data_IF_259381319625
#
_entry.id   IF_259381319625
#
_cell.length_a   1.000
_cell.length_b   1.000
_cell.length_c   1.000
_cell.angle_alpha   90.00
_cell.angle_beta   90.00
_cell.angle_gamma   90.00
#
_symmetry.space_group_name_H-M   'P 1'
#
loop_
_entity.id
_entity.type
_entity.pdbx_description
1 polymer ?
#
# COMPACT_ATOMS: atom_id res chain seq x y z
N UNK A 1 -12.47 8.44 22.12
CA UNK A 1 -11.39 8.73 21.23
C UNK A 1 -12.88 10.14 20.46
N UNK A 2 -11.81 11.55 20.96
CA UNK A 2 -11.95 12.58 20.70
C UNK A 2 -12.19 12.99 18.85
N UNK A 3 -13.18 13.36 18.31
CA UNK A 3 -13.39 13.56 17.29
C UNK A 3 -12.24 14.53 16.81
N UNK A 4 -11.41 15.37 17.49
CA UNK A 4 -10.12 16.36 17.19
C UNK A 4 -8.81 15.14 17.23
N UNK A 5 -9.42 14.28 17.68
CA UNK A 5 -7.87 13.29 17.86
C UNK A 5 -8.06 11.86 16.65
N UNK A 6 -9.17 11.97 16.17
CA UNK A 6 -9.41 11.07 14.99
C UNK A 6 -8.97 11.87 13.92
N UNK A 7 -9.25 12.97 13.92
CA UNK A 7 -9.17 13.88 12.95
C UNK A 7 -7.32 14.27 12.51
N UNK A 8 -7.00 14.50 13.76
CA UNK A 8 -5.31 14.15 13.80
C UNK A 8 -4.74 13.09 13.66
N UNK A 9 -4.91 12.01 13.70
CA UNK A 9 -4.42 10.25 13.67
C UNK A 9 -4.30 10.53 12.11
N UNK A 10 -5.97 10.85 11.09
CA UNK A 10 -6.44 10.45 10.15
C UNK A 10 -5.04 11.46 9.24
N UNK A 11 -4.54 12.29 9.60
CA UNK A 11 -3.53 13.06 8.68
C UNK A 11 -2.46 11.98 8.77
N UNK A 12 -2.34 11.41 9.54
CA UNK A 12 -0.91 10.31 9.40
C UNK A 12 -0.98 8.81 8.50
N UNK A 13 -2.29 9.09 8.39
CA UNK A 13 -3.02 7.66 8.06
C UNK A 13 -2.51 7.61 6.27
N UNK A 14 -2.03 8.70 5.36
CA UNK A 14 -2.00 8.23 4.19
C UNK A 14 -0.16 8.20 3.81
N UNK A 15 -0.04 7.40 3.93
CA UNK A 15 2.07 7.05 2.73
C UNK A 15 2.60 7.82 1.85
N UNK A 16 3.23 8.42 1.62
CA UNK A 16 3.91 8.95 0.74
C UNK A 16 4.44 7.53 -0.38
N UNK A 17 4.24 7.20 -1.59
CA UNK A 17 4.29 6.15 -2.48
C UNK A 17 5.87 6.25 -2.76
N UNK A 18 6.75 5.06 -2.67
CA UNK A 18 8.17 5.09 -2.84
C UNK A 18 8.43 4.85 -4.42
N UNK A 19 9.70 4.81 -4.81
CA UNK A 19 9.96 4.52 -5.95
C UNK A 19 9.96 3.23 -6.45
N UNK A 20 10.00 3.17 -7.77
CA UNK A 20 9.48 1.64 -8.17
C UNK A 20 10.39 0.20 -8.15
N UNK A 21 11.48 0.88 -7.61
CA UNK A 21 12.67 -0.34 -7.33
C UNK A 21 12.38 -0.86 -5.63
N UNK A 22 12.01 0.17 -5.21
CA UNK A 22 11.34 -0.35 -3.57
C UNK A 22 10.35 -0.86 -3.10
N UNK A 23 9.56 -0.33 -4.54
CA UNK A 23 7.97 -1.48 -4.82
C UNK A 23 8.38 -2.87 -4.69
N UNK A 24 9.12 -3.16 -5.51
CA UNK A 24 9.68 -4.46 -6.65
C UNK A 24 10.35 -5.29 -5.37
N UNK A 25 11.43 -4.45 -4.41
CA UNK A 25 12.38 -4.97 -3.74
C UNK A 25 11.23 -5.10 -2.11
N UNK A 26 10.48 -4.52 -2.14
CA UNK A 26 9.43 -4.97 -1.13
C UNK A 26 8.62 -6.30 -1.94
N UNK A 27 8.25 -6.51 -2.40
CA UNK A 27 7.40 -7.36 -3.08
C UNK A 27 8.19 -8.93 -3.38
N UNK A 28 8.99 -9.10 -3.74
CA UNK A 28 10.39 -9.63 -3.39
C UNK A 28 11.00 -10.38 -1.96
N UNK A 29 10.65 -9.23 -1.17
CA UNK A 29 11.18 -9.49 0.41
C UNK A 29 9.94 -10.12 0.96
N UNK A 30 8.91 -10.11 0.77
CA UNK A 30 7.30 -10.62 1.26
C UNK A 30 7.29 -11.93 0.26
N UNK A 31 8.07 -12.45 -0.29
CA UNK A 31 8.04 -13.98 -1.36
C UNK A 31 6.52 -13.99 -2.24
N UNK A 32 6.60 -12.69 -2.70
CA UNK A 32 4.74 -12.37 -3.70
C UNK A 32 4.82 -12.28 -5.00
N UNK A 33 3.95 -13.00 -5.48
CA UNK A 33 3.61 -12.61 -7.25
C UNK A 33 3.07 -11.05 -7.05
N UNK A 34 3.75 -10.51 -8.40
CA UNK A 34 2.81 -9.38 -8.92
C UNK A 34 1.29 -9.39 -8.89
N UNK A 35 0.89 -10.49 -9.31
CA UNK A 35 -0.99 -10.98 -9.41
C UNK A 35 -1.48 -10.90 -7.93
N UNK A 36 -0.53 -11.52 -7.32
CA UNK A 36 -0.65 -11.41 -5.31
C UNK A 36 -1.07 -10.08 -5.36
N UNK A 37 0.01 -9.16 -4.90
CA UNK A 37 -0.11 -7.66 -4.49
C UNK A 37 -0.94 -6.55 -5.19
N UNK A 38 -1.52 -7.06 -6.80
CA UNK A 38 -2.58 -6.71 -7.57
C UNK A 38 -3.89 -7.31 -6.68
N UNK A 39 -3.77 -7.90 -6.55
CA UNK A 39 -5.13 -8.57 -5.51
C UNK A 39 -5.12 -8.16 -4.03
N UNK A 40 -4.27 -7.81 -3.59
CA UNK A 40 -3.74 -7.34 -2.06
C UNK A 40 -4.38 -5.79 -2.16
N UNK A 41 -3.86 -4.78 -3.21
CA UNK A 41 -4.19 -3.80 -3.19
C UNK A 41 -5.23 -3.31 -3.73
N UNK A 42 -6.48 -4.10 -4.15
CA UNK A 42 -7.75 -4.22 -4.36
C UNK A 42 -7.57 -3.40 -5.93
N UNK A 43 -6.81 -4.17 -6.76
CA UNK A 43 -6.78 -3.69 -8.28
C UNK A 43 -7.28 -4.92 -8.64
N UNK A 44 -7.75 -4.06 -9.71
CA UNK A 44 -9.03 -4.62 -11.27
C UNK A 44 -8.50 -6.09 -12.06
N UNK A 45 -6.94 -5.10 -12.26
CA UNK A 45 -5.63 -5.85 -13.00
C UNK A 45 -4.41 -5.91 -12.66
N UNK A 46 -4.34 -7.36 -12.92
CA UNK A 46 -3.29 -7.46 -12.84
C UNK A 46 -1.88 -7.20 -13.33
N UNK A 47 -1.85 -6.20 -13.96
CA UNK A 47 -0.84 -5.68 -15.01
C UNK A 47 -0.55 -4.38 -14.41
N UNK A 48 -1.61 -3.83 -13.35
CA UNK A 48 -1.09 -2.34 -12.87
C UNK A 48 0.23 -2.69 -12.24
N UNK A 49 0.42 -4.11 -11.06
CA UNK A 49 1.54 -3.90 -10.08
C UNK A 49 2.86 -3.94 -10.91
N UNK A 50 3.13 -4.30 -12.27
CA UNK A 50 4.20 -4.28 -13.02
C UNK A 50 4.40 -2.91 -13.76
N UNK A 51 3.41 -2.27 -13.77
CA UNK A 51 3.52 -0.64 -14.32
C UNK A 51 4.03 -0.03 -13.24
N UNK A 52 3.66 -0.06 -11.75
CA UNK A 52 4.15 0.11 -10.57
C UNK A 52 5.65 0.18 -10.65
N UNK A 53 6.14 -1.37 -10.81
CA UNK A 53 7.51 -1.50 -10.09
C UNK A 53 8.48 -1.28 -11.42
N UNK A 54 7.84 -1.10 -12.60
CA UNK A 54 8.39 -0.64 -14.23
C UNK A 54 8.50 0.98 -13.92
N UNK A 55 7.96 2.14 -13.33
CA UNK A 55 7.87 2.92 -13.18
C UNK A 55 6.84 3.77 -14.02
N UNK A 56 6.43 3.06 -15.00
CA UNK A 56 5.47 3.75 -16.11
C UNK A 56 4.19 3.78 -15.38
N UNK A 57 3.92 3.65 -14.19
CA UNK A 57 2.38 4.39 -13.28
C UNK A 57 3.03 4.19 -12.11
N UNK A 58 2.48 5.36 -11.52
CA UNK A 58 2.79 5.22 -9.86
C UNK A 58 1.49 5.45 -9.11
N UNK A 59 1.25 4.27 -8.23
CA UNK A 59 0.09 4.19 -7.21
C UNK A 59 -0.40 5.47 -7.06
N UNK A 60 -1.45 6.12 -6.32
CA UNK A 60 -1.84 6.97 -5.43
C UNK A 60 -1.74 6.50 -4.21
N UNK A 61 -1.58 7.63 -3.36
CA UNK A 61 -1.37 7.31 -1.54
C UNK A 61 -2.18 6.39 -1.05
N UNK A 62 -3.91 6.78 -1.28
CA UNK A 62 -4.72 5.61 -0.77
C UNK A 62 -4.58 4.33 -1.23
N UNK A 63 -4.45 4.01 -2.66
CA UNK A 63 -3.79 2.61 -2.88
C UNK A 63 -2.70 1.82 -2.09
N UNK A 64 -1.27 2.87 -1.73
CA UNK A 64 -0.80 2.29 -1.17
C UNK A 64 -0.62 2.37 0.05
N UNK A 65 -1.25 3.45 1.07
CA UNK A 65 -1.28 2.78 2.14
C UNK A 65 -2.18 2.03 2.40
N UNK A 66 -3.31 1.46 1.68
CA UNK A 66 -4.35 0.00 1.99
C UNK A 66 -3.40 -1.08 1.39
N UNK A 67 -2.68 -1.15 0.66
CA UNK A 67 -1.32 -2.42 0.57
C UNK A 67 -0.66 -2.44 1.91
N UNK A 68 -0.03 -1.70 2.23
CA UNK A 68 0.70 -1.36 3.27
C UNK A 68 0.00 -2.08 4.47
N UNK A 69 -1.24 -1.63 4.77
CA UNK A 69 -1.74 -2.09 5.83
C UNK A 69 -2.24 -3.35 5.78
N UNK A 70 -2.69 -4.01 4.10
CA UNK A 70 -3.29 -5.19 4.39
C UNK A 70 -1.70 -6.12 4.43
N UNK A 71 -0.50 -6.03 4.11
CA UNK A 71 0.68 -6.70 4.35
C UNK A 71 1.39 -6.63 5.80
N UNK A 72 0.61 -5.70 6.45
CA UNK A 72 1.28 -5.59 7.79
C UNK A 72 2.46 -4.15 8.26
N UNK A 73 2.62 -3.67 6.94
CA UNK A 73 3.74 -2.98 6.81
C UNK A 73 3.47 -1.42 6.96
N UNK A 74 2.06 -1.24 7.31
CA UNK A 74 1.94 0.48 7.93
C UNK A 74 2.97 0.89 9.32
N UNK A 75 3.19 1.80 9.31
CA UNK A 75 4.12 2.20 10.51
C UNK A 75 3.40 2.79 11.72
N UNK A 76 2.29 3.08 11.61
CA UNK A 76 1.62 3.33 12.54
C UNK A 76 0.10 2.92 13.12
N UNK A 77 -0.19 1.98 12.17
CA UNK A 77 -2.02 1.38 11.65
C UNK A 77 -1.47 0.25 11.41
N UNK A 78 -2.98 -0.49 12.23
CA UNK A 78 -3.06 -2.42 11.28
C UNK A 78 -4.45 -2.23 10.99
N UNK A 79 -4.76 -3.32 10.62
CA UNK A 79 -6.06 -3.50 9.63
C UNK A 79 -6.78 -4.60 11.44
N UNK A 80 -7.54 -4.80 12.00
CA UNK A 80 -8.23 -5.69 13.13
C UNK A 80 -8.88 -5.76 12.36
N UNK A 81 -9.56 -6.87 12.30
CA UNK A 81 -10.79 -8.39 11.74
C UNK A 81 -11.95 -8.18 13.24
N UNK A 82 -13.16 -7.24 12.63
CA UNK A 82 -14.01 -6.98 13.18
C UNK A 82 -14.80 -8.63 13.60
#
# INVERSE_FOLDING_TARGET
MSFENMYSLSKELLLEVPDPDFIKDLRLSLNLSARECSKIAGLNDATIWNKYENGTRSPNKQTWTFFCLAIGKHPLFKLEKI
#
